data_IF_419020723708
#
_entry.id   IF_419020723708
#
_cell.length_a   1.000
_cell.length_b   1.000
_cell.length_c   1.000
_cell.angle_alpha   90.00
_cell.angle_beta   90.00
_cell.angle_gamma   90.00
#
_symmetry.space_group_name_H-M   'P 1'
#
loop_
_entity.id
_entity.type
_entity.pdbx_description
1 polymer ?
#
# COMPACT_ATOMS: atom_id res chain seq x y z
N UNK A 1 -20.54 -11.94 -5.08
CA UNK A 1 -19.20 -11.08 -4.94
C UNK A 1 -19.08 -10.40 -6.14
N UNK A 2 -18.89 -9.07 -6.15
CA UNK A 2 -18.79 -8.07 -6.81
C UNK A 2 -17.36 -8.17 -7.19
N UNK A 3 -16.77 -8.41 -8.84
CA UNK A 3 -15.29 -8.44 -9.21
C UNK A 3 -14.63 -7.50 -8.79
N UNK A 4 -13.38 -7.33 -8.57
CA UNK A 4 -12.51 -6.05 -8.37
C UNK A 4 -12.28 -4.94 -9.57
N UNK A 5 -12.59 -3.83 -9.53
CA UNK A 5 -12.41 -3.24 -10.77
C UNK A 5 -10.53 -3.33 -11.74
N UNK A 6 -11.21 -4.02 -13.03
CA UNK A 6 -10.19 -4.16 -13.79
C UNK A 6 -9.21 -3.42 -13.37
N UNK A 7 -9.33 -2.24 -13.33
CA UNK A 7 -7.98 -1.69 -12.85
C UNK A 7 -8.37 -0.56 -11.72
N UNK A 8 -8.02 -0.83 -10.24
CA UNK A 8 -8.08 -0.23 -8.95
C UNK A 8 -7.80 1.10 -8.85
N UNK A 9 -6.49 1.55 -10.07
CA UNK A 9 -5.97 2.59 -10.14
C UNK A 9 -6.23 3.55 -11.08
N UNK A 10 -7.14 3.06 -12.56
CA UNK A 10 -7.90 4.10 -13.34
C UNK A 10 -8.31 5.39 -12.78
N UNK A 11 -8.82 5.07 -11.53
CA UNK A 11 -9.68 6.49 -10.79
C UNK A 11 -8.47 7.08 -10.29
N UNK A 12 -7.61 6.71 -10.06
CA UNK A 12 -6.39 7.73 -9.69
C UNK A 12 -5.55 8.01 -10.55
N UNK A 13 -5.61 7.92 -11.94
CA UNK A 13 -5.03 8.12 -13.05
C UNK A 13 -5.66 9.20 -13.46
N UNK A 14 -7.26 8.91 -13.79
CA UNK A 14 -7.85 10.41 -13.69
C UNK A 14 -8.20 11.25 -12.80
N UNK A 15 -8.02 10.87 -11.84
CA UNK A 15 -7.97 11.99 -10.20
C UNK A 15 -6.58 13.14 -10.40
N UNK A 16 -5.62 11.84 -10.93
CA UNK A 16 -4.28 12.79 -11.05
C UNK A 16 -4.45 13.65 -12.21
N UNK A 17 -5.14 13.44 -13.68
CA UNK A 17 -5.05 14.02 -15.02
C UNK A 17 -6.30 15.22 -14.05
N UNK A 18 -6.87 15.35 -13.45
CA UNK A 18 -8.06 16.19 -12.88
C UNK A 18 -7.31 17.11 -12.22
N UNK A 19 -6.40 16.41 -11.31
CA UNK A 19 -5.70 17.61 -10.33
C UNK A 19 -4.56 18.25 -10.55
N UNK A 20 -4.20 17.73 -11.71
CA UNK A 20 -3.18 18.77 -12.86
C UNK A 20 -4.07 19.43 -13.82
N UNK A 21 -5.84 19.30 -13.82
CA UNK A 21 -5.38 20.69 -14.91
C UNK A 21 -6.80 21.71 -13.89
N UNK A 22 -6.46 22.86 -14.29
CA UNK A 22 -6.48 24.33 -14.17
C UNK A 22 -7.63 24.81 -13.02
N UNK A 23 -9.14 23.58 -13.34
CA UNK A 23 -10.17 23.48 -12.44
C UNK A 23 -10.14 22.45 -11.34
N UNK A 24 -9.10 21.48 -11.48
CA UNK A 24 -9.62 20.43 -10.80
C UNK A 24 -8.96 20.23 -9.26
N UNK A 25 -9.72 20.27 -8.22
CA UNK A 25 -9.88 19.78 -6.71
C UNK A 25 -9.33 20.95 -5.93
N UNK A 26 -10.00 21.59 -5.06
CA UNK A 26 -9.75 22.71 -3.97
C UNK A 26 -7.77 22.65 -3.60
N UNK A 27 -7.36 23.91 -3.59
CA UNK A 27 -5.91 24.25 -3.26
C UNK A 27 -5.30 22.90 -1.87
N UNK A 28 -6.40 22.48 -1.11
CA UNK A 28 -6.31 22.02 -0.04
C UNK A 28 -5.69 20.80 -0.45
N UNK A 29 -6.10 19.95 -1.21
CA UNK A 29 -5.19 18.97 -1.50
C UNK A 29 -4.81 18.35 -2.53
N UNK A 30 -4.25 19.82 -3.33
CA UNK A 30 -3.10 20.10 -4.63
C UNK A 30 -1.64 20.18 -3.68
N UNK A 31 -1.76 20.69 -2.24
CA UNK A 31 -0.51 20.24 -1.58
C UNK A 31 0.29 19.46 -1.24
N UNK A 32 -0.50 18.41 -0.29
CA UNK A 32 -0.04 16.89 0.12
C UNK A 32 -0.25 15.92 -1.14
N UNK A 33 -0.34 16.41 -2.26
CA UNK A 33 -0.69 14.99 -3.47
C UNK A 33 0.66 15.38 -4.14
N UNK A 34 0.94 16.45 -4.54
CA UNK A 34 2.56 16.86 -5.02
C UNK A 34 3.45 16.89 -4.46
N UNK A 35 3.65 17.11 -3.26
CA UNK A 35 4.67 17.03 -2.34
C UNK A 35 5.20 15.64 -1.99
N UNK A 36 4.26 14.72 -2.59
CA UNK A 36 4.40 13.14 -2.10
C UNK A 36 4.72 12.31 -3.47
N UNK A 37 5.18 13.32 -4.95
CA UNK A 37 5.28 12.63 -6.02
C UNK A 37 4.27 11.91 -6.40
N UNK A 38 2.74 12.78 -6.12
CA UNK A 38 1.58 11.74 -6.44
C UNK A 38 0.73 12.66 -8.12
N UNK A 39 1.43 13.71 -8.36
CA UNK A 39 1.22 14.85 -9.14
C UNK A 39 2.21 15.27 -10.04
N UNK A 40 2.90 14.58 -11.56
CA UNK A 40 2.15 13.43 -11.97
C UNK A 40 2.30 12.26 -10.85
N UNK A 41 1.36 10.95 -11.15
CA UNK A 41 2.02 10.00 -10.48
C UNK A 41 3.20 9.41 -10.80
N UNK A 42 3.95 8.65 -10.12
CA UNK A 42 4.78 8.06 -11.07
C UNK A 42 4.52 6.49 -11.41
N UNK A 43 5.75 6.25 -12.47
CA UNK A 43 4.64 5.17 -13.85
C UNK A 43 5.02 3.90 -12.17
N UNK A 44 5.30 3.26 -11.13
CA UNK A 44 5.01 2.43 -10.50
C UNK A 44 3.80 2.56 -9.65
N UNK A 45 2.98 3.98 -9.82
CA UNK A 45 1.99 3.71 -9.39
C UNK A 45 0.90 3.48 -10.47
N UNK A 46 0.74 4.02 -11.78
CA UNK A 46 0.03 3.23 -12.66
C UNK A 46 0.08 1.94 -13.44
N UNK A 47 1.33 1.32 -12.93
CA UNK A 47 1.51 -0.06 -13.17
C UNK A 47 0.99 -1.10 -12.04
N UNK A 48 0.43 -0.21 -10.74
CA UNK A 48 -0.50 -1.51 -9.93
C UNK A 48 -1.93 -1.90 -10.59
N UNK A 49 -1.86 -3.36 -10.39
CA UNK A 49 -2.58 -4.38 -11.12
C UNK A 49 -3.09 -5.09 -10.03
N UNK A 50 -4.40 -5.84 -10.09
CA UNK A 50 -4.59 -6.92 -9.30
C UNK A 50 -4.19 -8.03 -10.32
N UNK A 51 -4.16 -9.05 -9.82
CA UNK A 51 -3.44 -10.35 -10.70
C UNK A 51 -4.93 -10.95 -11.36
N UNK A 52 -6.38 -10.92 -10.43
CA UNK A 52 -7.21 -10.92 -11.30
C UNK A 52 -8.14 -10.33 -12.46
N UNK A 53 -7.53 -8.78 -12.83
CA UNK A 53 -7.50 -8.06 -13.77
C UNK A 53 -6.46 -8.34 -15.16
N UNK A 54 -5.75 -8.90 -14.85
CA UNK A 54 -4.39 -8.82 -15.63
C UNK A 54 -4.60 -10.18 -16.92
N UNK A 55 -3.86 -10.20 -18.05
CA UNK A 55 -4.03 -11.55 -18.94
C UNK A 55 -3.13 -12.22 -18.21
N UNK A 56 -3.14 -13.52 -19.19
CA UNK A 56 -2.57 -14.76 -19.01
C UNK A 56 -1.05 -14.97 -18.67
N UNK A 57 -0.46 -14.01 -19.80
CA UNK A 57 1.09 -13.70 -18.87
C UNK A 57 1.32 -12.66 -18.01
N UNK A 58 1.11 -11.86 -17.31
CA UNK A 58 0.91 -11.45 -16.00
C UNK A 58 0.33 -12.06 -15.08
N UNK A 59 -0.59 -12.54 -15.59
CA UNK A 59 -1.00 -13.48 -14.01
C UNK A 59 0.17 -14.92 -13.76
N UNK A 60 0.69 -15.15 -14.68
CA UNK A 60 1.82 -16.26 -14.91
C UNK A 60 2.87 -15.12 -14.02
N UNK A 61 3.17 -14.26 -14.67
CA UNK A 61 4.22 -12.96 -13.80
C UNK A 61 4.08 -12.91 -12.45
N UNK A 62 2.52 -12.58 -12.17
CA UNK A 62 2.21 -12.71 -10.27
C UNK A 62 2.82 -14.03 -10.02
N UNK A 63 2.27 -14.98 -10.11
CA UNK A 63 2.65 -16.68 -9.80
C UNK A 63 3.87 -17.18 -9.66
N UNK A 64 4.77 -16.26 -10.77
CA UNK A 64 6.22 -16.19 -10.70
C UNK A 64 6.90 -15.11 -8.95
N UNK A 65 6.39 -14.10 -9.06
CA UNK A 65 6.78 -13.45 -8.57
C UNK A 65 6.65 -13.74 -6.71
N UNK A 66 5.13 -14.61 -6.75
CA UNK A 66 4.50 -15.31 -5.11
C UNK A 66 5.72 -16.17 -5.19
N UNK A 67 6.25 -16.94 -6.24
CA UNK A 67 7.08 -18.07 -5.71
C UNK A 67 8.22 -17.61 -5.34
N UNK A 68 8.87 -16.30 -5.67
CA UNK A 68 10.12 -15.94 -5.47
C UNK A 68 10.11 -15.35 -3.90
N UNK A 69 9.26 -14.84 -4.01
CA UNK A 69 8.79 -14.10 -1.89
C UNK A 69 8.88 -15.35 -1.06
N UNK A 70 7.76 -16.99 -1.62
CA UNK A 70 7.76 -17.93 -0.57
C UNK A 70 9.83 -18.23 -0.34
N UNK A 71 10.60 -18.18 -1.36
CA UNK A 71 11.63 -18.91 -1.47
C UNK A 71 12.88 -18.33 -1.22
N UNK A 72 12.74 -16.94 -0.82
CA UNK A 72 13.54 -16.03 -0.78
C UNK A 72 13.48 -15.03 0.27
N UNK A 73 12.07 -14.30 0.38
CA UNK A 73 12.17 -13.65 1.91
C UNK A 73 11.93 -14.16 3.10
N UNK A 74 12.70 -13.64 3.85
CA UNK A 74 12.42 -14.14 5.39
C UNK A 74 12.09 -13.12 6.17
N UNK A 75 11.71 -12.29 6.10
CA UNK A 75 11.06 -11.26 6.57
C UNK A 75 10.06 -10.23 5.61
N UNK A 76 8.81 -10.21 6.31
CA UNK A 76 8.01 -8.99 5.06
C UNK A 76 7.32 -7.99 6.27
N UNK A 77 6.92 -6.55 5.58
CA UNK A 77 6.22 -6.00 6.84
C UNK A 77 4.74 -5.26 5.69
N UNK A 78 3.68 -5.92 6.40
CA UNK A 78 2.32 -5.37 6.08
C UNK A 78 1.54 -4.38 6.43
N UNK A 79 0.64 -3.35 5.86
CA UNK A 79 -0.60 -2.35 6.43
C UNK A 79 -1.94 -2.38 6.38
N UNK A 80 -2.32 -2.33 7.65
CA UNK A 80 -4.06 -2.69 7.08
C UNK A 80 -4.60 -1.77 7.43
N UNK A 81 -4.23 -0.22 7.39
CA UNK A 81 -4.75 1.01 7.42
C UNK A 81 -4.15 2.07 6.56
N UNK A 82 -5.09 2.75 5.84
CA UNK A 82 -4.70 3.39 4.46
C UNK A 82 -4.57 4.63 5.70
N UNK A 83 -5.39 5.00 6.65
CA UNK A 83 -4.79 6.18 7.47
C UNK A 83 -3.45 6.13 7.90
N UNK A 84 -3.04 4.83 8.94
CA UNK A 84 -1.98 4.41 9.18
C UNK A 84 -1.62 5.91 10.37
N UNK A 85 -0.17 5.67 10.49
CA UNK A 85 0.09 6.78 11.98
C UNK A 85 -0.23 8.11 11.62
N UNK A 86 -0.77 9.17 12.10
CA UNK A 86 -0.75 10.34 12.25
C UNK A 86 0.15 11.50 11.29
N UNK A 87 0.24 11.57 10.23
CA UNK A 87 1.74 12.07 9.28
C UNK A 87 0.82 13.19 8.24
N UNK A 88 1.45 13.30 7.43
CA UNK A 88 1.26 14.09 5.91
C UNK A 88 0.53 12.99 5.13
N UNK A 89 1.09 11.85 4.74
CA UNK A 89 0.30 10.44 4.23
C UNK A 89 -0.89 10.29 4.38
N UNK A 90 -1.44 10.36 5.71
CA UNK A 90 -2.85 9.85 6.34
C UNK A 90 -3.83 10.14 5.25
N UNK A 91 -4.23 11.36 5.14
CA UNK A 91 -5.37 11.37 4.83
C UNK A 91 -5.18 11.23 3.08
N UNK A 92 -4.52 11.72 2.53
CA UNK A 92 -4.38 10.94 1.00
C UNK A 92 -4.17 9.79 0.91
N UNK A 93 -3.13 9.11 1.64
CA UNK A 93 -3.53 7.81 1.31
C UNK A 93 -5.24 6.56 1.66
N UNK A 94 -5.69 7.32 2.84
CA UNK A 94 -7.30 6.91 3.22
C UNK A 94 -7.99 7.28 2.01
N UNK A 95 -8.03 8.49 1.03
CA UNK A 95 -8.57 8.88 -0.12
C UNK A 95 -8.31 7.71 -1.44
N UNK A 96 -6.96 7.18 -1.73
CA UNK A 96 -6.26 6.77 -2.47
C UNK A 96 -7.05 5.02 -2.25
N UNK A 97 -7.08 5.00 -1.49
CA UNK A 97 -7.68 3.66 -0.67
C UNK A 97 -9.14 3.30 -0.89
N UNK A 98 -9.73 4.53 -0.23
CA UNK A 98 -11.26 4.62 -1.04
C UNK A 98 -11.34 4.25 -2.17
N UNK A 99 -10.59 4.93 -3.49
CA UNK A 99 -10.93 4.96 -4.50
C UNK A 99 -10.55 3.48 -5.11
N UNK A 100 -9.61 2.73 -4.92
CA UNK A 100 -9.18 1.54 -5.24
C UNK A 100 -9.57 0.34 -5.03
N UNK A 101 -11.08 0.39 -4.11
CA UNK A 101 -12.12 -0.24 -3.50
C UNK A 101 -11.09 -1.66 -3.51
N UNK A 102 -10.04 -1.92 -2.64
CA UNK A 102 -9.60 -3.34 -2.16
C UNK A 102 -10.76 -4.28 -1.25
N UNK A 103 -10.58 -5.70 -1.74
CA UNK A 103 -11.24 -6.36 -1.53
C UNK A 103 -10.80 -7.03 0.38
N UNK A 104 -10.01 -6.48 0.84
CA UNK A 104 -9.65 -6.78 2.60
C UNK A 104 -9.09 -4.78 2.96
N UNK A 105 -8.49 -5.55 4.18
CA UNK A 105 -7.90 -3.94 4.61
C UNK A 105 -6.17 -3.99 4.20
N UNK A 106 -5.96 -2.81 4.05
CA UNK A 106 -5.31 -2.01 2.73
C UNK A 106 -4.15 -0.82 3.80
N UNK A 107 -3.15 -0.81 3.13
CA UNK A 107 -2.06 0.62 3.53
C UNK A 107 -2.40 1.52 2.43
N UNK A 108 -3.15 1.61 1.68
CA UNK A 108 -3.62 2.52 1.00
C UNK A 108 -3.36 1.96 -0.75
N UNK A 109 -2.44 1.18 -0.75
CA UNK A 109 -1.98 0.90 -1.65
C UNK A 109 -2.17 -0.30 -2.62
N UNK A 110 -1.78 -0.72 -0.95
CA UNK A 110 -1.54 -2.72 -1.29
C UNK A 110 -2.17 -3.42 -0.29
N UNK A 111 -3.69 -4.25 -0.73
CA UNK A 111 -4.13 -5.16 -0.19
C UNK A 111 -3.89 -6.08 0.86
N UNK A 112 -3.96 -6.23 2.29
CA UNK A 112 -3.38 -7.12 3.19
C UNK A 112 -3.34 -8.66 2.24
N UNK A 113 -3.84 -9.21 1.89
CA UNK A 113 -4.27 -10.74 1.25
C UNK A 113 -2.96 -10.20 -0.03
N UNK A 114 -2.65 -8.95 -0.93
CA UNK A 114 -1.50 -9.15 -1.64
C UNK A 114 -0.44 -8.90 -1.65
N UNK A 115 -0.42 -8.54 -0.01
CA UNK A 115 0.81 -8.01 0.87
C UNK A 115 1.25 -9.47 1.47
N UNK A 116 0.30 -10.01 2.19
CA UNK A 116 0.37 -11.37 2.44
C UNK A 116 0.85 -12.26 1.89
N UNK A 117 0.53 -12.59 0.68
CA UNK A 117 0.52 -13.48 -0.43
C UNK A 117 1.78 -14.74 -0.77
N UNK A 118 1.51 -15.81 -0.42
CA UNK A 118 2.77 -16.68 -0.57
C UNK A 118 3.45 -17.12 0.59
N UNK A 119 3.30 -16.27 2.04
CA UNK A 119 3.37 -16.06 3.13
C UNK A 119 3.03 -16.36 4.16
N UNK A 120 3.44 -17.54 5.20
CA UNK A 120 2.68 -17.90 6.35
C UNK A 120 1.45 -16.97 7.43
N UNK A 121 0.59 -16.90 6.98
CA UNK A 121 -0.29 -15.31 7.77
C UNK A 121 0.22 -15.80 9.06
N UNK A 122 0.20 -17.10 9.66
CA UNK A 122 0.59 -17.32 11.31
C UNK A 122 1.49 -16.07 11.95
N UNK A 123 2.46 -16.20 10.71
CA UNK A 123 4.11 -15.39 11.22
C UNK A 123 3.85 -14.27 11.72
N UNK A 124 2.61 -13.48 11.08
CA UNK A 124 2.53 -11.86 11.20
C UNK A 124 2.23 -11.40 12.71
N UNK A 125 2.89 -10.44 13.03
CA UNK A 125 2.18 -9.85 14.20
C UNK A 125 3.23 -8.54 14.72
N UNK A 126 3.31 -8.65 15.97
CA UNK A 126 4.00 -6.96 16.10
C UNK A 126 5.03 -7.45 16.09
N UNK A 127 6.20 -6.65 16.74
CA UNK A 127 7.44 -6.39 16.73
C UNK A 127 8.28 -6.86 16.95
N UNK A 128 7.83 -8.30 17.50
CA UNK A 128 8.77 -9.42 18.02
C UNK A 128 8.30 -10.88 16.86
N UNK A 129 7.42 -10.37 16.02
CA UNK A 129 7.32 -11.59 14.95
C UNK A 129 8.21 -11.27 13.64
N UNK A 130 7.95 -12.53 12.99
CA UNK A 130 8.96 -12.90 12.23
C UNK A 130 8.39 -12.03 10.71
N UNK A 131 7.18 -11.90 10.40
CA UNK A 131 6.51 -10.42 9.63
C UNK A 131 5.77 -10.33 10.39
N UNK A 132 5.77 -8.85 10.03
CA UNK A 132 5.12 -7.38 10.57
C UNK A 132 4.02 -6.93 10.12
N UNK A 133 2.52 -6.68 10.88
CA UNK A 133 2.08 -6.45 10.48
C UNK A 133 0.96 -5.61 11.40
N UNK A 134 0.49 -4.27 11.00
CA UNK A 134 0.14 -3.07 12.06
C UNK A 134 -1.01 -2.10 10.93
N UNK A 135 -1.95 -1.22 11.65
CA UNK A 135 -2.54 -0.66 11.42
C UNK A 135 -1.49 1.15 10.82
N UNK A 136 -0.63 0.76 9.78
CA UNK A 136 -0.04 1.46 9.08
C UNK A 136 -0.27 1.58 7.74
N UNK A 137 -0.31 2.82 7.21
CA UNK A 137 -0.09 3.26 5.59
C UNK A 137 1.22 2.73 4.72
N UNK A 138 1.07 2.77 3.84
CA UNK A 138 2.04 2.91 2.60
C UNK A 138 3.33 3.33 3.15
N UNK A 139 3.36 4.69 3.30
CA UNK A 139 4.53 5.60 3.89
C UNK A 139 4.93 5.25 5.10
N UNK A 140 4.57 4.83 6.22
CA UNK A 140 4.60 4.07 7.38
C UNK A 140 5.60 3.04 7.25
N UNK A 141 5.11 2.36 6.08
CA UNK A 141 6.09 0.96 5.50
C UNK A 141 7.50 0.86 5.17
N UNK A 142 7.72 2.27 4.56
CA UNK A 142 8.50 2.90 3.84
C UNK A 142 9.79 3.48 5.12
N UNK A 143 9.00 3.30 6.17
CA UNK A 143 10.04 4.61 7.06
C UNK A 143 9.74 5.87 7.21
N UNK A 144 9.18 6.70 6.72
CA UNK A 144 8.89 8.07 5.82
C UNK A 144 8.14 8.68 7.66
N UNK A 145 7.21 8.01 8.14
CA UNK A 145 6.67 8.14 9.79
C UNK A 145 7.81 7.99 10.48
N UNK A 146 8.60 7.00 10.40
CA UNK A 146 9.02 6.74 11.87
C UNK A 146 8.02 5.67 12.72
N UNK A 147 8.46 5.44 13.93
CA UNK A 147 7.90 4.72 14.51
C UNK A 147 6.30 5.45 15.43
N UNK A 148 5.08 5.01 15.49
CA UNK A 148 4.35 5.44 16.10
C UNK A 148 4.70 5.39 17.91
N UNK A 149 4.23 6.51 18.70
CA UNK A 149 3.74 6.41 20.17
C UNK A 149 3.45 5.19 20.83
N UNK A 150 1.98 4.39 20.24
CA UNK A 150 1.10 3.80 20.99
C UNK A 150 1.29 2.35 20.26
N UNK A 151 1.11 1.40 21.05
CA UNK A 151 1.58 -0.07 20.80
C UNK A 151 2.51 -0.41 20.27
N UNK A 152 2.80 -1.96 20.34
CA UNK A 152 3.71 -2.38 19.39
C UNK A 152 3.74 -2.57 18.28
N UNK A 153 2.51 -2.59 17.46
CA UNK A 153 2.20 -2.68 16.52
C UNK A 153 2.14 -1.44 15.45
N UNK A 154 2.59 -0.47 15.93
CA UNK A 154 2.94 0.66 15.52
C UNK A 154 4.23 0.85 15.22
N UNK A 155 5.27 0.68 15.29
CA UNK A 155 6.66 0.32 15.28
C UNK A 155 7.29 -0.39 14.45
N UNK A 156 7.32 0.12 12.74
CA UNK A 156 8.03 -0.40 11.51
C UNK A 156 9.52 -0.32 11.88
N UNK A 157 9.67 0.78 12.16
CA UNK A 157 11.53 0.83 12.51
C UNK A 157 12.28 0.25 13.71
N UNK A 158 11.63 -0.10 15.03
CA UNK A 158 11.70 -0.71 15.75
C UNK A 158 11.84 -2.27 15.32
N UNK A 159 10.66 -3.14 14.82
CA UNK A 159 10.46 -4.41 14.39
C UNK A 159 12.09 -4.46 13.66
N UNK A 160 12.30 -3.66 12.09
CA UNK A 160 12.79 -3.75 11.22
C UNK A 160 14.46 -3.78 12.16
N UNK A 161 14.65 -2.92 13.31
CA UNK A 161 15.77 -2.77 13.71
C UNK A 161 16.23 -4.15 14.45
N UNK A 162 15.01 -4.99 15.05
CA UNK A 162 15.44 -5.75 15.63
C UNK A 162 15.71 -6.71 15.01
N UNK A 163 15.68 -6.83 13.33
CA UNK A 163 16.21 -7.50 12.57
C UNK A 163 17.52 -7.70 12.30
N UNK A 164 17.95 -6.74 12.43
CA UNK A 164 19.67 -6.11 12.07
C UNK A 164 20.79 -7.13 13.08
#
# INVERSE_FOLDING_TARGET
MPPASPNAYAPLESASEQALSPSGWSNILKVPLSWVGYCPPGRAYLSLQHQSTVNATEQAAFAAGQRARQEHVSHAACGVSAFGLNSIYSAPLAIVDKMASHASASDGFVDYNSCSVGLNTNDFGGTSSKHYVGPLNHADLSFRTGDGWWGDNRKPLKWFQCLL
#
